data_IF_353576221607
#
_entry.id   IF_353576221607
#
_cell.length_a   1.000
_cell.length_b   1.000
_cell.length_c   1.000
_cell.angle_alpha   90.00
_cell.angle_beta   90.00
_cell.angle_gamma   90.00
#
_symmetry.space_group_name_H-M   'P 1'
#
loop_
_entity.id
_entity.type
_entity.pdbx_description
1 polymer ?
#
# COMPACT_ATOMS: atom_id res chain seq x y z
N UNK A 1 -32.42 -20.93 42.36
CA UNK A 1 -32.47 -20.70 40.92
C UNK A 1 -31.41 -19.85 40.49
N UNK A 2 -30.07 -20.57 40.33
CA UNK A 2 -28.68 -19.63 39.82
C UNK A 2 -28.53 -20.04 38.63
N UNK A 3 -29.24 -19.56 37.36
CA UNK A 3 -27.94 -18.67 36.61
C UNK A 3 -28.23 -17.74 35.68
N UNK A 4 -27.53 -16.27 35.77
CA UNK A 4 -27.15 -15.34 35.26
C UNK A 4 -26.40 -15.74 33.41
N UNK A 5 -27.05 -15.78 32.25
CA UNK A 5 -26.42 -16.48 31.42
C UNK A 5 -26.60 -15.16 30.26
N UNK A 6 -26.06 -14.17 29.80
CA UNK A 6 -26.01 -13.04 29.17
C UNK A 6 -25.89 -13.31 27.63
N UNK A 7 -27.05 -13.53 26.68
CA UNK A 7 -26.82 -13.93 25.43
C UNK A 7 -25.90 -13.00 24.39
N UNK A 8 -24.86 -13.12 24.70
CA UNK A 8 -23.72 -12.08 23.44
C UNK A 8 -24.08 -12.73 22.61
N UNK A 9 -25.51 -12.85 21.14
CA UNK A 9 -25.13 -12.83 20.31
C UNK A 9 -24.54 -12.32 19.60
N UNK A 10 -23.72 -12.33 18.42
CA UNK A 10 -23.47 -12.75 17.41
C UNK A 10 -23.29 -11.28 16.51
N UNK A 11 -22.40 -9.92 17.35
CA UNK A 11 -21.77 -9.07 16.22
C UNK A 11 -21.31 -9.44 15.24
N UNK A 12 -20.01 -10.63 15.23
CA UNK A 12 -19.11 -10.86 14.75
C UNK A 12 -19.59 -11.58 12.96
N UNK A 13 -20.82 -12.19 12.63
CA UNK A 13 -20.84 -13.02 12.11
C UNK A 13 -21.55 -12.76 11.22
N UNK A 14 -22.50 -11.49 10.95
CA UNK A 14 -23.30 -10.65 9.61
C UNK A 14 -22.68 -10.09 8.87
N UNK A 15 -20.99 -9.60 8.80
CA UNK A 15 -20.33 -8.91 7.37
C UNK A 15 -19.61 -9.51 7.60
N UNK A 16 -19.38 -10.37 6.19
CA UNK A 16 -17.89 -11.01 5.35
C UNK A 16 -16.70 -9.87 6.08
N UNK A 17 -15.35 -10.11 6.42
CA UNK A 17 -14.43 -9.70 6.37
C UNK A 17 -14.28 -9.78 4.77
N UNK A 18 -13.99 -8.71 4.31
CA UNK A 18 -13.85 -7.47 3.01
C UNK A 18 -12.08 -7.66 2.62
N UNK A 19 -11.53 -7.93 1.98
CA UNK A 19 -9.91 -7.46 1.62
C UNK A 19 -9.62 -6.11 1.34
N UNK A 20 -8.56 -5.31 1.90
CA UNK A 20 -8.38 -3.85 1.87
C UNK A 20 -8.59 -3.42 -0.16
N UNK A 21 -8.63 -2.15 0.05
CA UNK A 21 -8.75 -1.22 -1.45
C UNK A 21 -7.23 -0.59 -1.06
N UNK A 22 -6.29 -1.28 -2.04
CA UNK A 22 -5.44 -0.38 -2.12
C UNK A 22 -5.42 1.19 -2.97
N UNK A 23 -5.09 2.07 -3.25
CA UNK A 23 -4.88 3.26 -3.76
C UNK A 23 -3.82 4.09 -3.18
N UNK A 24 -3.27 5.02 -4.24
CA UNK A 24 -2.49 6.06 -4.43
C UNK A 24 -2.35 7.02 -5.78
N UNK A 25 -1.73 8.15 -5.22
CA UNK A 25 -1.25 9.33 -6.28
C UNK A 25 0.39 9.51 -6.44
N UNK A 26 0.35 9.77 -7.50
CA UNK A 26 2.11 9.97 -7.87
C UNK A 26 2.14 11.99 -8.14
N UNK A 27 3.12 12.32 -7.83
CA UNK A 27 3.34 13.78 -7.33
C UNK A 27 4.34 13.95 -8.47
N UNK A 28 5.07 14.42 -9.32
CA UNK A 28 5.92 15.37 -10.08
C UNK A 28 6.27 16.49 -9.75
N UNK A 29 7.56 16.61 -9.98
CA UNK A 29 8.04 17.72 -9.77
C UNK A 29 8.32 18.34 -8.10
N UNK A 30 8.37 17.04 -7.22
CA UNK A 30 8.70 17.15 -5.67
C UNK A 30 10.12 17.91 -5.48
N UNK A 31 10.99 17.82 -6.36
CA UNK A 31 12.31 18.04 -5.96
C UNK A 31 12.63 19.10 -7.47
N UNK A 32 12.90 20.63 -7.32
CA UNK A 32 13.56 21.25 -8.35
C UNK A 32 14.29 20.97 -9.02
N UNK A 33 14.39 21.25 -10.33
CA UNK A 33 15.38 20.34 -11.29
C UNK A 33 15.36 18.90 -11.88
N UNK A 34 14.91 18.83 -10.90
CA UNK A 34 14.73 17.01 -10.58
C UNK A 34 13.48 15.93 -11.03
N UNK A 35 13.32 16.07 -12.52
CA UNK A 35 11.96 15.49 -12.91
C UNK A 35 11.95 14.05 -12.99
N UNK A 36 13.04 13.39 -12.41
CA UNK A 36 13.21 11.96 -12.83
C UNK A 36 12.92 11.63 -11.06
N UNK A 37 12.28 12.24 -10.15
CA UNK A 37 12.30 12.04 -8.45
C UNK A 37 10.20 12.17 -8.81
N UNK A 38 10.00 11.34 -8.51
CA UNK A 38 8.17 11.46 -7.97
C UNK A 38 7.76 10.83 -6.22
N UNK A 39 6.75 11.21 -5.68
CA UNK A 39 6.30 11.28 -4.78
C UNK A 39 5.46 10.12 -5.12
N UNK A 40 5.21 8.97 -4.10
CA UNK A 40 3.65 8.01 -4.24
C UNK A 40 3.55 7.99 -2.55
N UNK A 41 1.70 8.74 -3.30
CA UNK A 41 1.23 8.62 -1.59
C UNK A 41 0.12 7.62 -1.88
N UNK A 42 -0.06 6.71 -0.69
CA UNK A 42 -0.59 5.69 -0.55
C UNK A 42 -1.65 5.56 0.44
N UNK A 43 -1.89 6.94 0.81
CA UNK A 43 -2.84 6.79 2.34
C UNK A 43 -4.38 6.97 2.00
N UNK A 44 -4.78 6.96 0.58
CA UNK A 44 -6.18 6.63 0.24
C UNK A 44 -6.32 5.49 0.28
N UNK A 45 -5.25 4.79 0.84
CA UNK A 45 -5.88 3.12 1.15
C UNK A 45 -6.53 2.71 2.13
N UNK A 46 -7.83 2.02 1.95
CA UNK A 46 -8.25 1.58 3.31
C UNK A 46 -8.79 0.08 2.95
N UNK A 47 -9.60 -0.17 4.71
CA UNK A 47 -10.27 -1.70 4.88
C UNK A 47 -11.74 -1.25 4.62
N UNK A 48 -12.65 -1.87 4.01
CA UNK A 48 -14.11 -1.43 4.21
C UNK A 48 -14.60 -1.83 5.26
N UNK A 49 -13.74 -2.63 6.26
CA UNK A 49 -14.26 -3.21 8.15
C UNK A 49 -13.73 -1.91 8.82
N UNK A 50 -12.74 -1.31 8.10
CA UNK A 50 -12.45 -0.30 9.44
C UNK A 50 -10.95 -0.61 9.43
N UNK A 51 -10.22 -2.08 9.29
CA UNK A 51 -8.88 -1.97 9.72
C UNK A 51 -7.93 -1.15 9.09
N UNK A 52 -7.17 -1.10 10.35
CA UNK A 52 -5.86 -0.19 9.49
C UNK A 52 -5.04 -1.07 8.64
N UNK A 53 -4.45 -0.16 7.58
CA UNK A 53 -3.35 -0.75 6.53
C UNK A 53 -2.15 -0.65 7.21
N UNK A 54 -1.65 -1.87 7.62
CA UNK A 54 -0.12 -2.04 8.50
C UNK A 54 0.84 -1.87 7.73
N UNK A 55 0.79 -2.31 6.16
CA UNK A 55 1.75 -2.87 5.25
C UNK A 55 1.25 -2.02 3.70
N UNK A 56 1.96 -1.76 3.21
CA UNK A 56 2.25 -1.00 1.71
C UNK A 56 3.12 -1.71 0.66
N UNK A 57 2.98 -2.20 0.03
CA UNK A 57 3.80 -3.50 -0.93
C UNK A 57 4.24 -2.80 -2.17
N UNK A 58 5.09 -2.34 -2.37
CA UNK A 58 5.59 -1.73 -4.38
C UNK A 58 6.27 -2.49 -5.35
N UNK A 59 6.01 -2.44 -6.13
CA UNK A 59 6.55 -3.46 -7.19
C UNK A 59 6.60 -2.17 -8.64
N UNK A 60 8.20 -2.47 -9.31
CA UNK A 60 8.11 -1.44 -10.39
C UNK A 60 7.91 -1.91 -11.89
N UNK A 61 7.54 -2.89 -12.00
CA UNK A 61 7.22 -3.68 -13.24
C UNK A 61 8.82 -4.31 -13.68
N UNK A 62 9.54 -4.48 -14.58
CA UNK A 62 10.50 -5.11 -15.38
C UNK A 62 12.07 -4.22 -14.90
N UNK A 63 11.69 -2.65 -14.49
CA UNK A 63 12.53 -2.25 -14.39
C UNK A 63 12.63 -1.57 -12.39
N UNK A 64 13.77 -2.63 -11.77
CA UNK A 64 13.61 -2.66 -10.48
C UNK A 64 15.15 -2.08 -10.25
N UNK A 65 16.36 -2.32 -11.54
CA UNK A 65 17.23 -2.56 -11.22
C UNK A 65 17.33 -0.61 -11.35
N UNK A 66 18.69 -0.10 -10.18
CA UNK A 66 18.78 1.49 -10.44
C UNK A 66 17.43 2.20 -9.88
N UNK A 67 16.98 1.58 -9.32
CA UNK A 67 15.78 2.42 -8.75
C UNK A 67 16.06 2.85 -7.06
N UNK A 68 16.07 3.92 -6.77
CA UNK A 68 16.59 4.55 -5.28
C UNK A 68 14.91 5.24 -4.71
N UNK A 69 14.44 5.30 -3.40
CA UNK A 69 13.54 5.32 -2.71
C UNK A 69 13.81 5.12 -1.50
N UNK A 70 12.83 6.09 -0.84
CA UNK A 70 13.00 6.61 0.33
C UNK A 70 11.60 6.52 1.31
N UNK A 71 11.60 5.64 2.53
CA UNK A 71 12.66 5.56 3.37
C UNK A 71 12.95 3.74 2.74
N UNK A 72 14.41 4.30 2.94
CA UNK A 72 15.22 2.42 2.91
C UNK A 72 15.16 1.11 2.73
N UNK A 73 14.95 0.21 2.23
CA UNK A 73 14.53 -1.60 2.71
C UNK A 73 13.32 -1.99 1.87
N UNK A 74 13.69 -1.61 0.14
CA UNK A 74 12.60 -2.18 -0.70
C UNK A 74 12.58 -2.16 -1.92
N UNK A 75 12.73 -3.58 -2.19
CA UNK A 75 11.76 -3.73 -3.71
C UNK A 75 11.01 -4.98 -3.21
N UNK A 76 9.82 -5.41 -3.04
CA UNK A 76 9.06 -6.52 -3.12
C UNK A 76 8.75 -6.54 -1.48
N UNK A 77 9.57 -6.19 -0.33
CA UNK A 77 9.13 -6.20 0.82
C UNK A 77 7.86 -5.17 1.41
N UNK A 78 7.62 -5.09 2.53
CA UNK A 78 6.03 -4.48 3.38
C UNK A 78 6.74 -3.02 4.13
N UNK A 79 6.35 -1.35 3.95
CA UNK A 79 6.31 -0.19 4.42
C UNK A 79 5.38 -0.59 5.41
N UNK A 80 5.86 0.26 6.28
CA UNK A 80 4.80 1.02 7.49
C UNK A 80 4.35 2.04 7.18
N UNK A 81 4.92 2.83 6.38
CA UNK A 81 4.77 4.45 5.97
C UNK A 81 3.76 4.43 4.37
N UNK A 82 3.29 5.13 4.15
CA UNK A 82 1.95 5.91 2.74
C UNK A 82 2.89 6.59 1.97
N UNK A 83 3.72 6.56 2.15
CA UNK A 83 4.54 7.87 0.97
C UNK A 83 5.55 7.39 0.96
N UNK A 84 6.30 7.53 0.24
CA UNK A 84 7.45 6.74 -0.36
C UNK A 84 7.83 8.03 -1.51
N UNK A 85 9.56 8.52 -1.63
CA UNK A 85 10.03 9.29 -2.41
C UNK A 85 10.53 8.39 -3.23
N UNK A 86 10.51 8.31 -4.97
CA UNK A 86 11.65 7.48 -5.62
C UNK A 86 12.20 8.36 -6.69
N UNK A 87 13.65 7.73 -6.90
CA UNK A 87 14.41 8.24 -8.13
C UNK A 87 14.43 7.28 -9.13
N UNK A 88 14.00 7.49 -10.36
CA UNK A 88 14.52 7.01 -11.64
C UNK A 88 15.81 6.86 -12.28
N UNK A 89 16.78 6.09 -12.22
CA UNK A 89 17.79 6.38 -12.81
C UNK A 89 17.63 6.75 -14.26
N UNK A 90 16.80 6.65 -14.89
CA UNK A 90 16.32 6.87 -16.67
C UNK A 90 15.16 7.69 -16.87
N UNK A 91 15.15 8.46 -18.25
CA UNK A 91 14.06 8.99 -18.79
C UNK A 91 13.10 7.39 -19.40
N UNK A 92 11.99 7.32 -18.40
CA UNK A 92 11.37 6.07 -19.64
C UNK A 92 9.78 6.20 -19.07
N UNK A 93 9.17 5.03 -19.36
CA UNK A 93 7.73 4.70 -18.85
C UNK A 93 7.63 3.55 -17.66
N UNK A 94 7.28 4.05 -16.82
CA UNK A 94 7.33 3.18 -15.55
C UNK A 94 5.85 2.77 -15.31
N UNK A 95 6.09 1.00 -14.54
CA UNK A 95 4.36 0.75 -14.57
C UNK A 95 4.81 0.42 -13.09
N UNK A 96 4.07 1.56 -12.00
CA UNK A 96 3.85 1.26 -10.12
C UNK A 96 2.83 0.10 -10.21
N UNK A 97 2.87 -0.65 -9.40
CA UNK A 97 1.72 -1.34 -9.00
C UNK A 97 2.25 -1.60 -7.10
N UNK A 98 1.07 -0.82 -6.34
CA UNK A 98 0.77 -1.16 -4.97
C UNK A 98 0.09 -2.54 -4.61
N UNK A 99 0.12 -3.06 -3.57
CA UNK A 99 -0.33 -3.84 -3.18
C UNK A 99 -0.59 -3.61 -1.19
N UNK A 100 -1.62 -3.39 -0.35
CA UNK A 100 -1.82 -3.22 0.91
C UNK A 100 -2.18 -4.21 1.27
N UNK A 101 -1.68 -4.51 2.76
CA UNK A 101 -2.20 -5.19 3.88
C UNK A 101 -2.35 -4.55 4.91
N UNK A 102 -3.98 -5.40 5.22
CA UNK A 102 -4.57 -4.41 6.80
C UNK A 102 -3.78 -4.97 8.29
N UNK A 103 -3.84 -4.67 9.18
CA UNK A 103 -3.60 -5.49 10.54
C UNK A 103 -4.26 -6.69 10.28
N UNK A 104 -3.66 -7.70 11.29
CA UNK A 104 -4.78 -8.99 11.11
C UNK A 104 -5.29 -8.54 12.37
N UNK A 105 -6.49 -9.05 12.22
CA UNK A 105 -8.11 -8.85 13.60
C UNK A 105 -7.98 -10.40 14.40
N UNK A 106 -6.80 -11.19 13.84
CA UNK A 106 -6.62 -12.47 15.16
C UNK A 106 -4.64 -12.71 15.36
N UNK A 107 -4.35 -12.65 16.40
CA UNK A 107 -2.81 -12.97 16.91
C UNK A 107 -2.39 -14.02 16.19
N UNK A 108 -0.87 -14.36 14.95
CA UNK A 108 -0.77 -15.36 14.99
C UNK A 108 -1.59 -15.59 13.08
N UNK A 109 -2.43 -14.73 12.49
CA UNK A 109 -2.77 -14.56 11.29
C UNK A 109 -2.14 -13.74 10.54
N UNK A 110 -2.08 -13.87 9.24
CA UNK A 110 -1.53 -12.50 8.71
C UNK A 110 -2.84 -12.22 8.28
N UNK A 111 -3.00 -10.69 8.59
CA UNK A 111 -3.96 -9.71 7.39
C UNK A 111 -4.08 -9.73 6.21
N UNK A 112 -5.36 -9.58 5.44
CA UNK A 112 -6.08 -9.53 4.40
C UNK A 112 -4.92 -8.54 3.50
N UNK A 113 -4.90 -8.75 2.39
CA UNK A 113 -4.02 -8.35 1.22
C UNK A 113 -5.37 -7.67 -0.20
N UNK A 114 -5.27 -7.11 -0.46
CA UNK A 114 -5.70 -5.84 -1.48
C UNK A 114 -5.29 -6.58 -2.70
N UNK A 115 -6.22 -6.30 -3.71
CA UNK A 115 -6.23 -6.58 -4.97
C UNK A 115 -4.82 -5.76 -5.36
N UNK A 116 -3.85 -5.94 -6.33
CA UNK A 116 -3.16 -5.26 -7.10
C UNK A 116 -4.02 -3.58 -7.72
N UNK A 117 -3.34 -2.51 -7.56
CA UNK A 117 -3.58 -1.12 -8.23
C UNK A 117 -2.35 -1.14 -8.90
N UNK A 118 -2.16 -0.41 -10.20
CA UNK A 118 -1.04 -0.23 -11.00
C UNK A 118 -1.51 1.27 -11.62
N UNK A 119 -0.17 1.92 -11.87
CA UNK A 119 -0.15 3.01 -12.57
C UNK A 119 0.95 2.79 -13.23
N UNK A 120 0.87 3.36 -14.81
CA UNK A 120 2.01 3.75 -15.54
C UNK A 120 2.15 5.34 -15.42
N UNK A 121 3.15 5.94 -15.45
CA UNK A 121 3.90 7.13 -15.65
C UNK A 121 5.08 7.39 -16.77
N UNK A 122 4.86 8.48 -16.91
CA UNK A 122 6.40 8.63 -18.04
C UNK A 122 7.03 9.79 -17.62
N UNK A 123 8.19 9.50 -17.74
CA UNK A 123 9.42 10.73 -17.02
C UNK A 123 10.00 11.53 -18.01
N UNK A 124 10.10 12.28 -18.29
CA UNK A 124 10.73 13.40 -19.45
C UNK A 124 12.12 13.29 -19.74
N UNK A 125 12.62 13.17 -20.32
CA UNK A 125 13.93 13.27 -21.02
C UNK A 125 14.67 14.66 -20.68
N UNK A 126 15.85 15.26 -19.90
CA UNK A 126 16.03 15.79 -19.80
C UNK A 126 16.27 17.15 -20.68
#
# INVERSE_FOLDING_TARGET
>A
MVLLGALVIGGCFLFPNLPPEAAFTVSYNTVENEPLIVELDASASSSPDGDEIEAYMWLFGDFEEGIEYYPQGFTTDTVDHPIITIKYPVADTYTITLVVREKPRQEGKPGKVSAPVSKTITLPHE
#
